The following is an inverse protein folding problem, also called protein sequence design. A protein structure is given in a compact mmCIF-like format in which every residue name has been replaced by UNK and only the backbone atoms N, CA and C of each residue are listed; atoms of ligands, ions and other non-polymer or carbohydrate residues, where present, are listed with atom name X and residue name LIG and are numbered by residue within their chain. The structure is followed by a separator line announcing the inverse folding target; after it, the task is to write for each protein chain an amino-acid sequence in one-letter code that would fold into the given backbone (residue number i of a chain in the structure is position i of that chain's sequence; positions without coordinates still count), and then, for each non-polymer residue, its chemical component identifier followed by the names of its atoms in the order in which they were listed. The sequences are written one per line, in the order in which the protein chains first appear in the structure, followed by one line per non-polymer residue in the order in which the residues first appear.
data_IF_504958907614
#
_entry.id   IF_504958907614
#
_cell.length_a   1.000
_cell.length_b   1.000
_cell.length_c   1.000
_cell.angle_alpha   90.00
_cell.angle_beta   90.00
_cell.angle_gamma   90.00
#
_symmetry.space_group_name_H-M   'P 1'
#
loop_
_entity.id
_entity.type
_entity.pdbx_description
1 polymer ?
#
# COMPACT_ATOMS: atom_id res chain seq x y z
N UNK A 1 -11.86 26.50 45.36
CA UNK A 1 -11.37 26.16 44.16
C UNK A 1 -10.38 25.66 43.97
N UNK A 2 -9.46 25.20 45.08
CA UNK A 2 -8.46 24.00 44.59
C UNK A 2 -8.89 22.78 43.59
N UNK A 3 -9.85 21.94 44.53
CA UNK A 3 -10.49 21.16 43.63
C UNK A 3 -10.79 20.82 41.91
N UNK A 4 -11.20 22.03 41.64
CA UNK A 4 -11.37 21.79 40.23
C UNK A 4 -9.72 22.02 39.37
N UNK A 5 -8.89 22.41 40.09
CA UNK A 5 -7.36 22.64 39.06
C UNK A 5 -6.83 21.18 39.02
N UNK A 6 -7.60 20.25 40.06
CA UNK A 6 -6.63 18.57 40.03
C UNK A 6 -6.99 17.58 38.72
N UNK A 7 -8.41 18.16 38.41
CA UNK A 7 -9.23 17.87 37.54
C UNK A 7 -8.47 17.86 36.18
N UNK A 8 -8.58 19.05 35.95
CA UNK A 8 -7.93 19.71 34.40
C UNK A 8 -6.54 19.24 34.16
N UNK A 9 -5.66 19.23 35.29
CA UNK A 9 -4.35 18.15 35.47
C UNK A 9 -4.20 16.63 35.00
N UNK A 10 -5.59 15.82 35.10
CA UNK A 10 -5.88 14.76 34.88
C UNK A 10 -6.01 14.85 33.86
N UNK A 11 -6.78 15.34 33.34
CA UNK A 11 -7.48 15.21 31.84
C UNK A 11 -6.47 15.35 30.89
N UNK A 12 -5.52 16.66 30.63
CA UNK A 12 -4.31 17.10 30.30
C UNK A 12 -3.56 15.76 29.86
N UNK A 13 -3.31 14.61 31.42
CA UNK A 13 -2.30 14.01 31.15
C UNK A 13 -2.92 12.81 30.36
N UNK A 14 -4.13 12.67 30.23
CA UNK A 14 -4.88 11.31 29.92
C UNK A 14 -4.96 11.49 27.93
N UNK A 15 -4.68 12.43 27.53
CA UNK A 15 -4.59 13.41 26.43
C UNK A 15 -3.36 13.13 25.31
N UNK A 16 -2.60 13.00 26.36
CA UNK A 16 -0.55 13.04 25.92
C UNK A 16 -0.30 11.50 26.08
N UNK A 17 -1.35 10.49 26.24
CA UNK A 17 -0.67 9.22 26.16
C UNK A 17 -1.25 8.28 25.08
N UNK A 18 -1.64 8.83 23.76
CA UNK A 18 -1.94 8.48 23.19
C UNK A 18 -1.73 8.67 22.09
N UNK A 19 -0.82 10.34 21.79
CA UNK A 19 0.13 10.28 20.79
C UNK A 19 1.47 9.99 20.80
N UNK A 20 1.84 8.96 21.67
CA UNK A 20 3.05 8.36 21.18
C UNK A 20 3.31 6.89 20.36
N UNK A 21 3.33 7.05 19.24
CA UNK A 21 3.82 6.62 18.18
C UNK A 21 3.56 5.99 16.38
N UNK A 22 3.66 7.68 16.06
CA UNK A 22 3.96 7.93 14.65
C UNK A 22 5.07 9.09 14.67
N UNK A 23 6.00 8.63 14.12
CA UNK A 23 7.27 9.49 13.27
C UNK A 23 7.13 8.89 12.43
N UNK A 24 6.41 9.42 11.60
CA UNK A 24 6.62 9.15 10.12
C UNK A 24 6.58 10.49 9.77
N UNK A 25 7.18 10.53 8.74
CA UNK A 25 7.44 11.80 7.85
C UNK A 25 6.56 11.35 6.69
N UNK A 26 5.79 12.52 6.41
CA UNK A 26 4.34 12.70 5.72
C UNK A 26 5.01 13.29 4.72
N UNK A 27 4.39 13.38 3.34
CA UNK A 27 4.63 14.39 2.20
C UNK A 27 4.08 14.11 1.13
N UNK A 28 3.37 15.29 0.97
CA UNK A 28 2.08 14.98 -0.66
C UNK A 28 3.14 15.54 -1.57
N UNK A 29 2.98 14.69 -2.61
CA UNK A 29 4.05 14.81 -4.15
C UNK A 29 2.82 14.89 -5.08
N UNK A 30 2.51 16.01 -5.73
CA UNK A 30 2.03 16.25 -6.88
C UNK A 30 2.41 16.22 -8.32
N UNK A 31 1.62 15.32 -9.11
CA UNK A 31 1.73 14.78 -10.52
C UNK A 31 0.81 15.66 -11.08
N UNK A 32 0.82 15.58 -12.64
CA UNK A 32 0.39 16.18 -13.90
C UNK A 32 -1.26 15.23 -13.32
N UNK A 33 -2.05 16.25 -12.70
CA UNK A 33 -3.53 15.16 -12.78
C UNK A 33 -3.39 14.15 -11.50
N UNK A 34 -2.50 13.79 -10.54
CA UNK A 34 -2.54 13.00 -9.79
C UNK A 34 -1.79 13.47 -8.68
N UNK A 35 -2.21 13.37 -7.25
CA UNK A 35 -1.54 13.41 -6.09
C UNK A 35 -1.08 11.71 -5.00
N UNK A 36 0.00 11.87 -4.83
CA UNK A 36 0.61 10.94 -3.78
C UNK A 36 0.97 11.63 -2.68
N UNK A 37 1.07 10.64 -1.66
CA UNK A 37 1.12 10.28 -0.44
C UNK A 37 2.70 9.27 -0.20
N UNK A 38 3.33 10.47 -0.03
CA UNK A 38 4.74 9.56 0.70
C UNK A 38 4.99 9.78 2.00
N UNK A 39 5.32 8.49 2.51
CA UNK A 39 5.28 8.02 4.07
C UNK A 39 6.79 7.39 4.41
N UNK A 40 7.45 8.25 4.93
CA UNK A 40 8.75 7.84 5.63
C UNK A 40 8.61 7.04 6.88
N UNK A 41 8.73 5.52 6.71
CA UNK A 41 8.61 5.09 8.38
C UNK A 41 10.44 5.26 9.05
N UNK A 42 9.98 5.09 10.30
CA UNK A 42 11.38 4.90 11.37
C UNK A 42 12.46 4.16 10.90
N UNK A 43 11.94 2.91 10.01
CA UNK A 43 12.67 1.91 9.10
C UNK A 43 13.56 2.45 8.22
N UNK A 44 13.07 3.75 7.49
CA UNK A 44 13.72 4.32 6.56
C UNK A 44 13.31 3.74 5.26
N UNK A 45 11.89 3.16 5.60
CA UNK A 45 11.52 2.71 4.13
C UNK A 45 10.15 3.88 3.55
N UNK A 46 10.03 3.86 2.64
CA UNK A 46 9.23 4.70 2.30
C UNK A 46 8.03 3.59 1.35
N UNK A 47 6.57 4.27 1.68
CA UNK A 47 5.33 3.87 1.40
C UNK A 47 4.90 4.87 0.62
N UNK A 48 4.59 4.91 -0.72
CA UNK A 48 4.00 5.65 -1.87
C UNK A 48 2.92 5.09 -2.22
N UNK A 49 1.64 5.82 -2.29
CA UNK A 49 0.85 6.08 -2.59
C UNK A 49 -0.17 6.65 -3.44
N UNK A 50 -1.26 6.38 -4.18
CA UNK A 50 -2.32 7.75 -4.65
C UNK A 50 -3.17 7.93 -3.44
N UNK A 51 -3.46 9.27 -3.03
CA UNK A 51 -3.82 9.83 -2.29
C UNK A 51 -5.72 9.85 -2.49
N UNK A 52 -6.38 9.10 -3.58
CA UNK A 52 -7.23 8.42 -3.74
C UNK A 52 -7.56 7.43 -2.78
N UNK A 53 -6.35 6.49 -2.76
CA UNK A 53 -6.61 5.42 -2.43
C UNK A 53 -7.49 5.39 -1.39
N UNK A 54 -8.77 4.19 -1.00
CA UNK A 54 -9.18 4.09 0.16
C UNK A 54 -9.25 3.12 1.04
N UNK A 55 -8.27 1.88 0.37
CA UNK A 55 -8.01 0.46 1.30
C UNK A 55 -6.38 0.72 2.27
N UNK A 56 -5.70 1.23 1.61
CA UNK A 56 -4.92 1.82 1.99
C UNK A 56 -4.90 2.26 3.82
N UNK A 57 -3.71 1.40 4.34
CA UNK A 57 -4.12 1.70 6.37
C UNK A 57 -5.72 1.76 6.98
N UNK A 58 -6.29 0.81 5.84
CA UNK A 58 -7.67 0.29 6.12
C UNK A 58 -7.22 -1.60 6.89
N UNK A 59 -7.74 -1.60 7.56
CA UNK A 59 -7.69 -2.67 8.26
C UNK A 59 -8.49 -4.09 7.24
N UNK A 60 -7.99 -4.81 7.13
CA UNK A 60 -8.49 -6.34 6.55
C UNK A 60 -9.99 -6.77 7.48
N UNK A 61 -11.14 -6.51 7.01
CA UNK A 61 -11.93 -7.44 7.97
C UNK A 61 -13.24 -7.90 7.25
N UNK A 62 -14.00 -8.79 7.75
CA UNK A 62 -15.19 -9.42 7.28
C UNK A 62 -16.30 -9.13 6.65
N UNK A 63 -17.03 -8.51 5.00
CA UNK A 63 -17.58 -7.82 4.64
C UNK A 63 -18.72 -7.75 6.10
N UNK A 64 -19.19 -8.30 6.28
CA UNK A 64 -20.59 -9.05 7.34
C UNK A 64 -20.36 -8.55 8.59
N UNK A 65 -19.31 -8.64 9.26
CA UNK A 65 -19.11 -8.69 10.56
C UNK A 65 -18.06 -7.40 11.24
N UNK A 66 -17.89 -6.99 10.24
CA UNK A 66 -16.61 -5.89 10.56
C UNK A 66 -15.11 -6.85 11.47
N UNK A 67 -15.30 -7.56 11.64
CA UNK A 67 -14.18 -8.61 12.32
C UNK A 67 -13.13 -8.51 11.57
N UNK A 68 -11.80 -8.27 11.99
CA UNK A 68 -11.10 -9.01 11.59
C UNK A 68 -10.40 -10.80 11.36
N UNK A 69 -9.88 -11.18 10.26
CA UNK A 69 -9.97 -12.47 10.06
C UNK A 69 -9.01 -13.08 11.03
N UNK A 70 -9.05 -14.17 11.58
CA UNK A 70 -7.81 -14.96 11.97
C UNK A 70 -6.75 -15.32 11.10
N UNK A 71 -5.58 -14.48 11.46
CA UNK A 71 -4.05 -14.95 10.62
C UNK A 71 -4.15 -15.78 10.38
N UNK A 72 -4.20 -16.62 8.99
CA UNK A 72 -4.24 -17.94 8.34
C UNK A 72 -3.48 -17.94 7.47
N UNK A 73 -2.21 -18.10 7.06
CA UNK A 73 -1.56 -17.98 5.82
C UNK A 73 -1.72 -19.02 4.71
N UNK A 74 -2.29 -20.36 5.01
CA UNK A 74 -3.06 -20.99 4.16
C UNK A 74 -4.30 -20.77 3.37
N UNK A 75 -5.23 -19.37 3.95
CA UNK A 75 -6.11 -19.21 2.96
C UNK A 75 -5.92 -18.82 2.46
N UNK A 76 -6.63 -19.33 0.86
CA UNK A 76 -6.65 -19.05 -0.08
C UNK A 76 -7.73 -18.06 -0.91
N UNK A 77 -7.69 -16.84 -1.23
CA UNK A 77 -8.33 -15.57 -1.11
C UNK A 77 -8.54 -15.85 -3.24
N UNK A 78 -8.03 -16.20 -3.78
CA UNK A 78 -7.90 -16.17 -5.28
C UNK A 78 -7.50 -17.58 -5.52
N UNK A 79 -8.09 -17.66 -6.78
CA UNK A 79 -7.97 -18.94 -7.44
C UNK A 79 -6.85 -18.84 -8.20
N UNK A 80 -5.58 -20.09 -8.52
CA UNK A 80 -4.36 -19.81 -8.66
C UNK A 80 -4.60 -19.90 -10.25
N UNK A 81 -3.99 -18.71 -10.84
CA UNK A 81 -3.41 -18.99 -12.24
C UNK A 81 -1.99 -18.82 -12.60
N UNK A 82 -2.09 -18.95 -13.52
CA UNK A 82 -0.42 -18.93 -14.48
C UNK A 82 -0.03 -17.72 -15.06
N UNK A 83 -1.21 -17.12 -15.14
CA UNK A 83 -1.07 -15.67 -15.95
C UNK A 83 -0.66 -13.98 -14.48
N UNK A 84 -1.20 -14.16 -13.95
CA UNK A 84 -2.02 -12.51 -13.28
C UNK A 84 -0.68 -12.58 -12.44
N UNK A 85 0.39 -12.85 -11.59
CA UNK A 85 1.91 -13.05 -10.91
C UNK A 85 2.69 -12.49 -12.11
N UNK A 86 2.96 -13.35 -13.47
CA UNK A 86 4.04 -12.90 -14.10
C UNK A 86 3.76 -11.66 -15.46
N UNK A 87 2.19 -11.22 -15.40
CA UNK A 87 1.92 -10.08 -15.80
C UNK A 87 2.37 -9.13 -15.11
N UNK A 88 1.78 -8.98 -13.82
CA UNK A 88 1.94 -7.90 -12.74
C UNK A 88 3.29 -7.45 -12.49
N UNK A 89 4.67 -8.61 -12.77
CA UNK A 89 5.67 -8.37 -12.52
C UNK A 89 5.98 -7.72 -13.98
N UNK A 90 5.72 -8.52 -16.04
CA UNK A 90 5.75 -7.69 -16.63
C UNK A 90 5.24 -5.71 -16.97
N UNK A 91 4.32 -5.63 -15.58
CA UNK A 91 3.78 -4.59 -15.61
C UNK A 91 4.68 -3.40 -15.10
N UNK A 92 5.37 -3.93 -13.85
CA UNK A 92 5.96 -3.11 -13.24
C UNK A 92 7.42 -3.03 -13.81
N UNK A 93 8.15 -4.42 -15.13
CA UNK A 93 9.09 -3.93 -15.51
C UNK A 93 9.19 -3.10 -16.68
N UNK A 94 8.31 -3.34 -17.37
CA UNK A 94 7.73 -2.20 -18.70
C UNK A 94 7.84 -0.68 -18.02
N UNK A 95 7.37 0.20 -16.74
CA UNK A 95 7.30 1.27 -16.94
C UNK A 95 8.29 1.88 -16.68
N UNK A 96 9.64 0.95 -16.00
CA UNK A 96 10.53 1.63 -16.32
C UNK A 96 11.02 1.89 -17.82
N UNK A 97 12.11 3.28 -17.94
CA UNK A 97 12.95 3.08 -18.94
C UNK A 97 14.17 1.99 -19.19
N UNK A 98 14.85 2.02 -19.77
CA UNK A 98 16.20 1.24 -19.85
C UNK A 98 17.60 1.96 -19.05
N UNK A 99 17.29 2.95 -18.59
CA UNK A 99 18.46 3.94 -18.04
C UNK A 99 17.98 4.09 -16.94
N UNK A 100 16.13 4.26 -16.09
CA UNK A 100 15.69 3.85 -15.26
C UNK A 100 15.94 2.09 -14.63
N UNK A 101 16.35 1.22 -15.44
CA UNK A 101 16.33 -0.37 -14.99
C UNK A 101 17.67 0.02 -14.78
N UNK A 102 18.49 0.78 -15.41
CA UNK A 102 20.20 0.58 -14.94
C UNK A 102 20.72 1.32 -13.52
N UNK A 103 19.89 2.60 -13.37
CA UNK A 103 19.90 3.06 -11.80
C UNK A 103 19.63 2.38 -10.63
N UNK A 104 18.87 1.67 -11.26
CA UNK A 104 17.70 1.13 -10.02
C UNK A 104 18.49 -0.50 -9.91
N UNK A 105 18.99 -0.69 -10.40
CA UNK A 105 19.61 -2.18 -10.47
C UNK A 105 20.22 -2.78 -9.08
N UNK A 106 19.51 -4.04 -9.04
CA UNK A 106 20.08 -4.28 -7.77
C UNK A 106 19.33 -4.13 -6.46
N UNK A 107 17.67 -3.09 -6.61
CA UNK A 107 17.35 -2.36 -5.91
C UNK A 107 15.90 -3.35 -5.70
N UNK A 108 15.32 -3.51 -4.85
CA UNK A 108 14.09 -3.93 -4.95
C UNK A 108 12.62 -3.34 -4.62
N UNK A 109 11.41 -2.82 -5.42
CA UNK A 109 10.50 -2.58 -5.61
C UNK A 109 9.67 -3.49 -4.80
N UNK A 110 8.84 -3.15 -3.92
CA UNK A 110 7.48 -3.85 -3.01
C UNK A 110 6.35 -3.17 -3.40
N UNK A 111 5.58 -3.90 -4.21
CA UNK A 111 4.27 -3.58 -4.55
C UNK A 111 3.22 -4.14 -3.94
N UNK A 112 2.23 -3.68 -2.87
CA UNK A 112 1.49 -3.91 -2.46
C UNK A 112 -0.02 -3.78 -3.90
N UNK A 113 -0.94 -4.47 -3.73
CA UNK A 113 -2.00 -4.54 -4.79
C UNK A 113 -3.29 -4.70 -3.98
N UNK A 114 -4.44 -3.63 -4.08
CA UNK A 114 -5.62 -3.67 -3.50
C UNK A 114 -6.60 -4.26 -4.67
N UNK A 115 -7.33 -5.64 -4.38
CA UNK A 115 -8.53 -6.23 -5.08
C UNK A 115 -9.65 -5.79 -4.44
N UNK A 116 -10.97 -5.27 -5.12
CA UNK A 116 -11.96 -5.44 -5.08
C UNK A 116 -12.64 -6.49 -5.15
N UNK A 117 -13.01 -6.95 -3.62
CA UNK A 117 -13.43 -8.58 -3.73
C UNK A 117 -14.72 -8.80 -4.17
N UNK A 118 -15.62 -7.99 -4.68
CA UNK A 118 -16.62 -8.14 -5.72
C UNK A 118 -16.37 -8.52 -6.98
N UNK A 119 -15.41 -7.78 -8.05
CA UNK A 119 -14.79 -7.92 -9.00
C UNK A 119 -13.52 -8.55 -9.44
N UNK A 120 -13.07 -8.89 -8.20
CA UNK A 120 -11.64 -9.53 -8.73
C UNK A 120 -10.79 -8.48 -9.31
N UNK A 121 -11.28 -7.12 -9.39
CA UNK A 121 -10.43 -6.15 -10.58
C UNK A 121 -9.00 -5.26 -9.34
N UNK A 122 -7.79 -5.18 -9.91
CA UNK A 122 -7.19 -4.18 -9.15
C UNK A 122 -7.81 -2.66 -8.65
N UNK A 123 -7.76 -2.38 -7.05
CA UNK A 123 -8.45 -1.21 -7.66
C UNK A 123 -7.47 0.41 -6.87
N UNK A 124 -6.44 -0.23 -6.05
CA UNK A 124 -5.39 0.57 -5.58
C UNK A 124 -3.86 -0.37 -6.03
N UNK A 125 -2.65 0.81 -5.88
CA UNK A 125 -1.38 0.21 -5.49
C UNK A 125 -0.56 0.48 -4.56
N UNK A 126 -0.07 0.54 -3.95
CA UNK A 126 0.98 0.70 -3.30
C UNK A 126 2.72 0.82 -3.27
N UNK A 127 3.57 1.46 -3.49
CA UNK A 127 4.69 0.85 -3.50
C UNK A 127 5.72 1.39 -2.35
N UNK A 128 6.57 0.42 -2.06
CA UNK A 128 7.24 0.05 -0.56
C UNK A 128 9.17 0.01 -0.86
N UNK A 129 9.65 0.72 -0.68
CA UNK A 129 10.82 0.78 -1.00
C UNK A 129 12.12 1.73 0.13
N UNK A 130 13.38 1.51 0.01
CA UNK A 130 14.51 2.26 0.72
C UNK A 130 14.30 3.47 0.55
N UNK A 131 14.09 4.78 1.39
CA UNK A 131 14.50 6.36 1.46
C UNK A 131 16.14 6.32 0.70
N UNK A 132 16.91 5.74 1.31
CA UNK A 132 18.10 6.31 0.10
C UNK A 132 18.73 4.66 -0.72
N UNK A 133 17.84 4.50 -1.46
CA UNK A 133 18.16 4.26 -2.76
C UNK A 133 17.93 5.00 -3.73
N UNK A 134 18.40 4.58 -5.19
CA UNK A 134 17.95 5.26 -6.54
C UNK A 134 16.54 5.20 -7.03
N UNK A 135 15.70 3.80 -6.35
CA UNK A 135 13.93 3.92 -6.14
C UNK A 135 13.62 5.27 -5.75
N UNK A 136 14.03 6.18 -4.86
CA UNK A 136 13.53 7.35 -4.58
C UNK A 136 13.49 8.72 -4.93
N UNK A 137 14.22 8.81 -6.43
CA UNK A 137 14.63 9.05 -7.61
C UNK A 137 14.07 8.82 -8.72
N UNK A 138 13.41 7.96 -9.04
CA UNK A 138 12.39 7.50 -10.19
C UNK A 138 11.07 9.10 -9.78
N UNK A 139 11.03 8.79 -11.47
CA UNK A 139 9.82 9.87 -11.22
C UNK A 139 8.39 9.59 -11.33
N UNK A 140 7.31 10.03 -10.11
CA UNK A 140 6.18 10.06 -9.92
C UNK A 140 5.35 9.55 -10.99
N UNK A 141 5.84 9.58 -12.14
CA UNK A 141 4.82 9.02 -12.73
C UNK A 141 4.88 7.54 -13.73
N UNK A 142 6.45 6.76 -13.02
CA UNK A 142 6.26 5.93 -13.41
C UNK A 142 5.92 4.91 -12.68
N UNK A 143 5.36 5.10 -11.51
CA UNK A 143 4.25 5.15 -9.70
C UNK A 143 3.49 4.72 -10.89
N UNK A 144 2.74 5.70 -10.96
CA UNK A 144 1.56 6.46 -11.54
C UNK A 144 1.50 5.07 -13.09
N UNK A 145 2.30 5.24 -13.84
CA UNK A 145 1.95 4.22 -15.38
C UNK A 145 1.97 3.01 -14.42
N UNK A 146 2.27 2.49 -13.29
CA UNK A 146 2.26 1.01 -13.18
C UNK A 146 1.08 1.07 -12.31
N UNK A 147 0.47 2.09 -11.45
CA UNK A 147 -0.68 1.65 -11.09
C UNK A 147 -1.71 1.88 -12.00
N UNK A 148 -1.95 3.08 -13.06
CA UNK A 148 -3.01 2.57 -14.14
C UNK A 148 -2.82 1.23 -15.10
N UNK A 149 -1.99 0.55 -15.30
CA UNK A 149 -1.53 -0.58 -15.76
C UNK A 149 -1.98 -1.69 -15.23
N UNK A 150 -2.03 -1.83 -13.65
CA UNK A 150 -2.71 -3.00 -13.24
C UNK A 150 -4.27 -2.73 -12.92
N UNK A 151 -4.79 -1.81 -12.46
CA UNK A 151 -6.01 -1.11 -12.91
C UNK A 151 -6.59 -1.08 -13.64
N UNK A 152 -5.88 -1.18 -14.77
CA UNK A 152 -6.57 -1.39 -16.35
C UNK A 152 -6.52 -3.03 -17.25
N UNK A 153 -5.55 -3.75 -16.65
CA UNK A 153 -5.19 -5.01 -17.09
C UNK A 153 -4.75 -6.35 -16.08
N UNK A 154 -5.16 -6.08 -14.78
CA UNK A 154 -4.94 -7.41 -14.15
C UNK A 154 -6.34 -7.16 -13.32
N UNK A 155 -6.46 -8.75 -13.31
CA UNK A 155 -8.14 -9.06 -12.94
C UNK A 155 -7.59 -10.60 -12.08
N UNK A 156 -8.32 -10.78 -10.83
CA UNK A 156 -8.30 -12.24 -9.85
C UNK A 156 -9.58 -12.91 -10.30
N UNK A 157 -9.43 -13.82 -10.45
CA UNK A 157 -10.69 -14.84 -9.90
C UNK A 157 -10.76 -15.35 -8.47
N UNK A 158 -11.92 -14.64 -7.69
CA UNK A 158 -11.93 -14.90 -6.16
C UNK A 158 -12.75 -16.20 -5.83
N UNK A 159 -11.84 -16.49 -4.75
CA UNK A 159 -12.06 -17.85 -4.01
C UNK A 159 -13.97 -16.83 -3.33
N UNK A 160 -14.73 -18.11 -2.47
CA UNK A 160 -15.70 -17.76 -2.12
C UNK A 160 -15.24 -17.35 -0.46
N UNK A 161 -13.83 -17.71 -0.31
CA UNK A 161 -13.49 -16.61 0.77
C UNK A 161 -13.11 -15.60 0.86
N UNK A 162 -12.09 -15.47 -0.80
CA UNK A 162 -11.95 -14.07 -0.87
C UNK A 162 -12.90 -12.62 -0.82
N UNK A 163 -14.45 -13.03 -1.59
CA UNK A 163 -15.82 -12.45 -1.43
C UNK A 163 -15.98 -12.36 -0.21
N UNK A 164 -15.84 -12.83 1.05
CA UNK A 164 -16.20 -12.06 2.14
C UNK A 164 -15.24 -11.04 2.82
N UNK A 165 -14.03 -10.80 2.16
CA UNK A 165 -13.67 -9.22 2.45
C UNK A 165 -13.96 -8.32 2.17
N UNK A 166 -13.85 -6.84 2.84
CA UNK A 166 -13.76 -5.50 2.52
C UNK A 166 -12.85 -5.34 1.15
N UNK A 167 -11.77 -6.10 1.11
CA UNK A 167 -10.49 -5.99 -0.14
C UNK A 167 -10.07 -7.48 -0.20
N UNK A 168 -9.24 -8.06 -0.72
CA UNK A 168 -7.98 -8.34 -1.11
C UNK A 168 -7.02 -8.06 -1.08
N UNK A 169 -5.80 -8.61 -0.83
CA UNK A 169 -4.29 -7.93 -0.84
C UNK A 169 -3.38 -8.63 -0.69
N UNK A 170 -2.52 -8.28 -1.67
CA UNK A 170 -1.26 -9.17 -2.93
C UNK A 170 -0.24 -8.28 -2.33
N UNK A 171 0.73 -8.92 -1.85
CA UNK A 171 2.36 -7.82 -1.38
C UNK A 171 3.67 -8.80 -2.45
N UNK A 172 4.24 -8.23 -3.04
CA UNK A 172 5.36 -9.12 -3.22
C UNK A 172 6.50 -7.90 -3.41
N UNK A 173 7.95 -8.31 -3.56
CA UNK A 173 8.80 -7.75 -3.76
C UNK A 173 9.84 -8.16 -4.95
N UNK A 174 10.09 -7.27 -5.97
CA UNK A 174 10.47 -7.39 -7.53
C UNK A 174 12.00 -6.68 -7.48
N UNK A 175 12.66 -7.04 -8.34
CA UNK A 175 13.73 -6.23 -9.19
C UNK A 175 13.70 -5.72 -10.19
N UNK A 176 13.87 -4.91 -10.51
CA UNK A 176 13.70 -4.19 -11.66
C UNK A 176 14.81 -4.33 -12.85
N UNK A 177 14.17 -5.81 -13.86
CA UNK A 177 15.17 -6.35 -14.96
C UNK A 177 15.06 -5.31 -16.53
#
# INVERSE_FOLDING_TARGET
MKKYILLIIATIFTIGLFAQNKSTVTTIIEGDGYTYIKNIRKSRLVDLYNQENKYTNVPLVYKETGERPPFDLREKRVEDDNWTSRHSELIVNRAFTNEQKQIVRGHKLGVAIYIDSTTGKVVETEFTFPEMTPMAEIPLSVFRKIELDMKNEIYFTLTDVGKMYNYVFFYWMQEIE
#
